data_IF_213643154970
#
_entry.id   IF_213643154970
#
_cell.length_a   1.000
_cell.length_b   1.000
_cell.length_c   1.000
_cell.angle_alpha   90.00
_cell.angle_beta   90.00
_cell.angle_gamma   90.00
#
_symmetry.space_group_name_H-M   'P 1'
#
loop_
_entity.id
_entity.type
_entity.pdbx_description
1 polymer ?
#
# COMPACT_ATOMS: atom_id res chain seq x y z
N UNK A 1 13.03 -9.81 -4.70
CA UNK A 1 12.08 -9.52 -4.26
C UNK A 1 11.45 -10.44 -3.75
N UNK A 2 10.50 -10.51 -2.27
CA UNK A 2 9.79 -10.99 -1.73
C UNK A 2 8.38 -10.65 -1.47
N UNK A 3 7.16 -11.25 -1.72
CA UNK A 3 6.29 -10.73 -1.59
C UNK A 3 5.29 -11.80 -0.56
N UNK A 4 4.74 -11.71 0.28
CA UNK A 4 4.36 -12.85 1.16
C UNK A 4 2.90 -12.22 1.50
N UNK A 5 1.74 -13.77 1.65
CA UNK A 5 0.67 -13.26 2.44
C UNK A 5 0.62 -12.78 3.82
N UNK A 6 0.20 -11.32 3.92
CA UNK A 6 -0.33 -10.98 5.34
C UNK A 6 -1.11 -12.05 5.79
N UNK A 7 -1.08 -12.02 7.21
CA UNK A 7 -2.34 -13.31 8.23
C UNK A 7 -3.28 -12.66 8.45
N UNK A 8 -4.37 -13.86 8.06
CA UNK A 8 -5.59 -13.76 7.34
C UNK A 8 -5.59 -13.74 5.97
N UNK A 9 -4.91 -13.51 5.13
CA UNK A 9 -5.41 -13.36 3.73
C UNK A 9 -4.19 -14.62 2.90
N UNK A 10 -4.58 -14.48 2.12
CA UNK A 10 -3.95 -15.88 0.93
C UNK A 10 -3.73 -16.86 1.95
N UNK A 11 -2.65 -17.77 2.32
CA UNK A 11 -2.09 -18.92 1.95
C UNK A 11 -1.80 -18.60 3.76
N UNK A 12 -1.42 -17.46 4.18
CA UNK A 12 -1.09 -17.47 5.33
C UNK A 12 -2.49 -17.07 6.69
N UNK A 13 -2.89 -18.31 6.96
CA UNK A 13 -3.69 -19.02 7.90
C UNK A 13 -3.74 -18.08 9.45
N UNK A 14 -4.68 -17.53 10.04
CA UNK A 14 -4.51 -16.78 11.44
C UNK A 14 -5.35 -17.78 12.34
N UNK A 15 -4.72 -17.75 13.48
CA UNK A 15 -5.41 -19.20 14.34
C UNK A 15 -6.42 -17.92 15.41
N UNK A 16 -6.09 -16.82 15.67
CA UNK A 16 -6.70 -16.02 17.13
C UNK A 16 -7.70 -14.64 16.00
N UNK A 17 -8.92 -14.96 15.96
CA UNK A 17 -9.41 -14.14 15.73
C UNK A 17 -9.91 -12.77 16.71
N UNK A 18 -8.75 -12.54 17.46
CA UNK A 18 -9.11 -11.17 17.93
C UNK A 18 -8.61 -10.30 17.29
N UNK A 19 -8.79 -8.46 17.62
CA UNK A 19 -8.41 -7.80 17.16
C UNK A 19 -7.07 -7.48 17.28
N UNK A 20 -6.66 -7.92 18.44
CA UNK A 20 -4.94 -7.46 18.42
C UNK A 20 -4.36 -8.40 17.51
N UNK A 21 -4.55 -9.34 17.04
CA UNK A 21 -4.10 -10.26 16.11
C UNK A 21 -3.52 -10.06 14.81
N UNK A 22 -4.78 -8.45 14.23
CA UNK A 22 -5.01 -7.89 12.88
C UNK A 22 -4.23 -6.65 13.53
N UNK A 23 -3.85 -6.69 14.46
CA UNK A 23 -3.37 -4.92 15.00
C UNK A 23 -1.71 -4.67 13.33
N UNK A 24 -2.00 -3.65 13.31
CA UNK A 24 -0.37 -2.75 12.33
C UNK A 24 0.85 -3.08 13.05
N UNK A 25 0.64 -3.51 14.61
CA UNK A 25 2.03 -3.72 15.44
C UNK A 25 2.28 -5.16 14.92
N UNK A 26 0.70 -5.99 15.04
CA UNK A 26 1.43 -7.59 14.96
C UNK A 26 1.69 -7.96 13.66
N UNK A 27 1.30 -7.04 12.40
CA UNK A 27 1.82 -7.28 10.97
C UNK A 27 3.49 -6.71 11.38
N UNK A 28 3.65 -5.61 11.83
CA UNK A 28 5.03 -5.25 11.97
C UNK A 28 5.86 -6.45 12.67
N UNK A 29 5.44 -7.24 13.53
CA UNK A 29 6.06 -8.50 14.46
C UNK A 29 6.09 -9.26 12.94
N UNK A 30 5.23 -9.55 12.21
CA UNK A 30 4.69 -10.73 11.60
C UNK A 30 6.34 -10.75 10.40
N UNK A 31 6.60 -9.47 10.39
CA UNK A 31 6.99 -8.41 8.51
C UNK A 31 9.00 -8.55 9.33
N UNK A 32 9.26 -8.40 10.79
CA UNK A 32 10.15 -8.27 11.61
C UNK A 32 11.05 -10.10 11.72
N UNK A 33 9.51 -10.76 11.78
CA UNK A 33 10.07 -12.22 12.26
C UNK A 33 10.62 -12.63 10.43
N UNK A 34 9.84 -12.75 9.62
CA UNK A 34 10.25 -13.22 8.01
C UNK A 34 11.51 -12.14 7.56
N UNK A 35 11.84 -11.11 7.94
CA UNK A 35 13.09 -10.72 8.12
C UNK A 35 14.39 -11.14 8.69
N UNK A 36 14.29 -11.32 9.92
CA UNK A 36 15.13 -12.04 10.64
C UNK A 36 15.49 -13.32 9.95
N UNK A 37 14.27 -14.35 9.58
CA UNK A 37 14.68 -15.34 9.20
C UNK A 37 15.45 -15.77 7.67
N UNK A 38 15.28 -14.09 7.17
CA UNK A 38 16.05 -14.61 6.08
C UNK A 38 17.47 -14.19 6.30
N UNK A 39 17.83 -13.02 7.26
CA UNK A 39 18.83 -12.48 7.83
C UNK A 39 18.86 -11.23 6.92
N UNK A 40 17.83 -10.73 6.53
CA UNK A 40 17.70 -9.38 6.22
C UNK A 40 18.16 -8.23 7.22
N UNK A 41 18.51 -7.16 7.58
CA UNK A 41 18.97 -6.00 8.19
C UNK A 41 18.02 -4.57 7.78
N UNK A 42 17.89 -4.58 6.38
CA UNK A 42 17.79 -3.65 5.57
C UNK A 42 16.96 -3.85 4.74
N UNK A 43 15.55 -2.97 4.24
CA UNK A 43 15.13 -3.12 3.14
C UNK A 43 14.42 -2.39 2.45
N UNK A 44 13.89 -2.27 1.33
CA UNK A 44 13.14 -1.26 0.41
C UNK A 44 11.48 -2.15 0.51
N UNK A 45 10.85 -0.85 0.82
CA UNK A 45 9.56 -1.46 0.45
C UNK A 45 8.53 -0.86 -0.55
N UNK A 46 7.68 -1.71 -1.32
CA UNK A 46 6.62 -1.92 -1.50
C UNK A 46 5.40 -2.12 -1.44
N UNK A 47 4.60 -1.12 -1.62
CA UNK A 47 3.17 -1.58 -0.73
C UNK A 47 1.96 -0.71 -2.00
N UNK A 48 0.87 -1.06 -1.45
CA UNK A 48 -0.46 -0.79 -2.30
C UNK A 48 -1.77 -0.94 -1.34
N UNK A 49 -2.35 0.16 -1.19
CA UNK A 49 -3.70 0.31 -0.91
C UNK A 49 -3.85 -0.03 0.75
N UNK A 50 -4.56 -1.18 1.38
CA UNK A 50 -4.57 -1.48 2.78
C UNK A 50 -3.19 -1.50 3.02
N UNK A 51 -2.35 -2.47 2.22
CA UNK A 51 -1.30 -2.48 2.45
C UNK A 51 0.06 -1.21 2.78
N UNK A 52 -0.21 -0.12 2.36
CA UNK A 52 0.54 0.89 2.59
C UNK A 52 -0.22 1.55 3.97
N UNK A 53 -0.85 1.20 4.76
CA UNK A 53 -1.35 1.21 6.09
C UNK A 53 -0.42 0.29 7.24
N UNK A 54 -0.12 -0.87 6.70
CA UNK A 54 0.76 -1.63 7.43
C UNK A 54 2.35 -1.10 6.78
N UNK A 55 2.60 -0.50 5.89
CA UNK A 55 3.42 -0.21 5.68
C UNK A 55 4.27 1.06 6.43
N UNK A 56 3.24 1.97 6.52
CA UNK A 56 3.64 3.05 7.11
C UNK A 56 4.03 2.88 8.35
N UNK A 57 2.45 2.08 9.39
CA UNK A 57 3.52 1.36 10.57
C UNK A 57 4.70 0.38 10.71
N UNK A 58 4.94 -0.23 9.62
CA UNK A 58 6.51 -0.65 9.91
C UNK A 58 7.29 0.05 9.68
N UNK A 59 7.01 1.37 8.91
CA UNK A 59 8.41 2.20 8.58
C UNK A 59 8.59 3.20 10.24
N UNK A 60 7.35 3.65 10.38
CA UNK A 60 7.35 4.01 11.79
C UNK A 60 7.74 3.79 13.00
N UNK A 61 7.53 2.30 13.24
CA UNK A 61 8.14 1.16 14.01
C UNK A 61 10.00 1.16 14.06
N UNK A 62 10.24 0.29 12.63
CA UNK A 62 11.39 -0.02 12.73
C UNK A 62 12.30 1.16 11.31
N UNK A 63 12.42 2.45 11.85
CA UNK A 63 13.05 3.52 10.62
C UNK A 63 14.04 2.65 10.53
N UNK A 64 15.47 2.41 11.40
CA UNK A 64 16.58 2.07 10.89
C UNK A 64 16.55 0.70 9.92
N UNK A 65 15.55 -0.02 9.23
CA UNK A 65 15.43 -0.82 8.66
C UNK A 65 15.05 -0.44 7.46
N UNK A 66 14.85 0.63 6.76
CA UNK A 66 14.45 1.15 6.19
C UNK A 66 15.25 2.11 5.56
N UNK A 67 15.43 1.58 3.73
CA UNK A 67 16.29 2.44 3.14
C UNK A 67 15.49 3.37 2.04
N UNK A 68 14.03 2.76 1.48
CA UNK A 68 13.21 3.73 1.09
C UNK A 68 11.81 3.02 0.94
N UNK A 69 10.83 3.70 0.85
CA UNK A 69 9.65 3.31 0.47
C UNK A 69 8.87 3.47 -0.85
N UNK A 70 7.79 3.07 -1.23
CA UNK A 70 7.06 3.14 -2.26
C UNK A 70 5.40 2.81 -1.78
N UNK A 71 4.80 4.06 -1.64
CA UNK A 71 3.32 3.75 -1.00
C UNK A 71 2.40 3.66 -2.51
N UNK A 72 1.92 3.00 -2.83
CA UNK A 72 0.80 3.40 -3.89
C UNK A 72 -0.49 3.10 -3.63
N UNK A 73 -0.91 4.59 -3.73
CA UNK A 73 -2.69 4.36 -3.58
C UNK A 73 -2.76 4.29 -1.95
N UNK A 74 -1.95 5.70 -1.41
CA UNK A 74 -1.49 6.13 0.00
C UNK A 74 -3.43 6.23 0.55
N UNK A 75 -2.96 6.01 1.72
CA UNK A 75 -4.17 6.67 2.72
C UNK A 75 -3.95 6.61 3.80
N UNK A 76 -3.99 7.99 4.69
CA UNK A 76 -4.17 7.90 6.01
C UNK A 76 -5.59 8.32 6.47
N UNK A 77 -6.65 8.60 5.99
CA UNK A 77 -8.03 8.99 6.25
C UNK A 77 -8.34 7.17 6.25
N UNK A 78 -9.81 7.43 6.58
CA UNK A 78 -11.07 6.24 6.19
C UNK A 78 -11.26 6.05 4.78
N UNK A 79 -11.47 5.20 4.34
CA UNK A 79 -11.62 4.50 2.82
C UNK A 79 -12.70 4.57 2.95
N UNK A 80 -12.83 5.24 1.54
CA UNK A 80 -14.41 5.74 0.83
C UNK A 80 -14.09 4.38 -0.02
N UNK A 81 -14.58 3.15 -0.04
CA UNK A 81 -14.34 1.77 -1.36
C UNK A 81 -15.38 2.44 -2.31
N UNK A 82 -16.82 3.27 -2.28
CA UNK A 82 -17.55 3.66 -2.94
C UNK A 82 -16.95 4.35 -4.02
N UNK A 83 -16.18 5.62 -3.32
CA UNK A 83 -15.49 6.20 -4.44
C UNK A 83 -14.36 5.82 -4.84
N UNK A 84 -13.54 5.22 -4.35
CA UNK A 84 -12.30 4.18 -5.08
C UNK A 84 -13.01 3.80 -6.15
N UNK A 85 -13.85 2.62 -6.07
CA UNK A 85 -14.43 1.82 -7.28
C UNK A 85 -14.86 2.96 -8.38
N UNK A 86 -15.67 3.84 -8.04
CA UNK A 86 -16.07 4.31 -9.25
C UNK A 86 -14.90 5.39 -9.78
N UNK A 87 -14.27 5.96 -9.31
CA UNK A 87 -12.60 6.55 -9.89
C UNK A 87 -12.09 5.21 -10.79
N UNK A 88 -11.90 4.32 -9.80
CA UNK A 88 -11.34 3.38 -10.59
C UNK A 88 -12.29 2.78 -11.83
N UNK A 89 -13.24 2.85 -12.52
CA UNK A 89 -14.36 2.77 -13.69
C UNK A 89 -14.25 3.43 -14.53
N UNK A 90 -14.19 4.84 -13.70
CA UNK A 90 -13.80 5.81 -14.83
C UNK A 90 -12.54 6.49 -15.17
N UNK A 91 -11.71 5.64 -14.50
CA UNK A 91 -9.99 5.76 -15.12
C UNK A 91 -9.85 5.23 -16.47
N UNK A 92 -10.56 3.95 -15.41
CA UNK A 92 -10.27 2.14 -16.80
C UNK A 92 -11.59 2.69 -18.36
N UNK A 93 -12.59 3.42 -18.37
CA UNK A 93 -12.98 3.84 -19.11
C UNK A 93 -12.31 5.06 -20.52
N UNK A 94 -12.28 5.63 -19.24
CA UNK A 94 -10.62 6.68 -20.43
C UNK A 94 -9.61 6.11 -20.77
N UNK A 95 -8.85 5.35 -19.93
CA UNK A 95 -8.13 4.33 -20.69
C UNK A 95 -8.31 3.81 -22.23
N UNK A 96 -9.52 2.85 -21.89
CA UNK A 96 -10.27 2.29 -22.78
C UNK A 96 -10.69 3.56 -24.64
N UNK A 97 -10.91 4.18 -24.21
CA UNK A 97 -10.82 5.25 -25.29
C UNK A 97 -9.54 5.94 -25.73
N UNK A 98 -8.99 6.11 -24.86
CA UNK A 98 -6.88 5.97 -25.50
C UNK A 98 -6.79 4.79 -26.19
N UNK A 99 -7.02 3.92 -26.42
CA UNK A 99 -6.78 2.59 -27.13
C UNK A 99 -5.46 1.97 -25.94
N UNK A 100 -5.70 1.93 -24.71
CA UNK A 100 -4.70 1.79 -23.76
C UNK A 100 -5.65 0.37 -23.27
N UNK A 101 -5.30 -0.64 -23.48
CA UNK A 101 -5.54 -2.50 -23.08
C UNK A 101 -5.47 -2.17 -22.30
N UNK A 102 -6.40 -3.03 -21.04
CA UNK A 102 -6.17 -3.52 -19.63
C UNK A 102 -5.70 -4.62 -19.54
N UNK A 103 -4.82 -4.48 -18.41
CA UNK A 103 -3.74 -5.20 -17.79
C UNK A 103 -4.86 -6.54 -17.09
N UNK A 104 -4.33 -8.17 -17.85
CA UNK A 104 -5.28 -8.91 -16.89
C UNK A 104 -4.28 -8.93 -15.33
N UNK A 105 -5.29 -9.48 -14.92
CA UNK A 105 -5.08 -9.11 -13.14
C UNK A 105 -4.44 -10.93 -12.49
N UNK A 106 -3.78 -10.85 -11.66
CA UNK A 106 -2.83 -11.70 -11.52
C UNK A 106 -4.08 -12.88 -10.79
N UNK A 107 -3.66 -13.88 -11.54
CA UNK A 107 -4.84 -15.39 -10.32
C UNK A 107 -5.03 -14.98 -8.87
N UNK A 108 -6.58 -15.28 -8.77
CA UNK A 108 -6.41 -15.08 -7.12
C UNK A 108 -5.55 -13.77 -6.25
N UNK A 109 -5.98 -12.34 -7.31
CA UNK A 109 -5.16 -11.11 -6.95
C UNK A 109 -6.19 -10.76 -5.51
N UNK A 110 -7.20 -11.11 -5.44
CA UNK A 110 -8.23 -10.81 -4.17
C UNK A 110 -8.79 -11.92 -3.15
N UNK A 111 -8.11 -13.17 -3.08
CA UNK A 111 -8.13 -13.98 -2.55
C UNK A 111 -7.91 -13.83 -0.51
N UNK A 112 -9.22 -14.17 -0.41
CA UNK A 112 -8.94 -13.42 1.52
C UNK A 112 -9.45 -14.96 1.98
N UNK A 113 -9.27 -15.20 2.93
CA UNK A 113 -9.44 -16.46 3.02
C UNK A 113 -10.54 -16.31 3.74
N UNK A 114 -11.25 -15.92 4.41
CA UNK A 114 -12.33 -15.31 4.96
C UNK A 114 -12.72 -13.88 5.10
N UNK A 115 -14.46 -13.35 5.01
CA UNK A 115 -14.60 -11.79 5.20
C UNK A 115 -13.92 -11.72 6.74
N UNK A 116 -14.26 -12.66 7.52
CA UNK A 116 -14.06 -11.97 8.88
C UNK A 116 -12.73 -11.41 9.18
N UNK A 117 -12.05 -12.16 9.14
CA UNK A 117 -10.26 -11.85 8.32
C UNK A 117 -10.18 -10.34 7.97
N UNK A 118 -10.91 -10.11 6.86
CA UNK A 118 -10.59 -8.86 6.04
C UNK A 118 -11.31 -7.75 7.34
N UNK A 119 -12.32 -7.79 7.48
CA UNK A 119 -13.18 -6.62 8.68
C UNK A 119 -12.37 -6.98 9.59
N UNK A 120 -11.65 -7.74 10.38
CA UNK A 120 -10.93 -7.60 11.63
C UNK A 120 -9.92 -6.24 11.61
N UNK A 121 -8.90 -7.12 10.14
CA UNK A 121 -8.15 -6.25 9.45
C UNK A 121 -8.30 -4.56 8.77
N UNK A 122 -9.13 -4.06 8.20
CA UNK A 122 -9.97 -2.75 8.22
C UNK A 122 -10.11 -2.28 9.86
N UNK A 123 -10.89 -2.40 10.40
CA UNK A 123 -11.24 -2.62 11.89
C UNK A 123 -9.76 -2.04 12.79
N UNK A 124 -8.71 -3.13 12.91
CA UNK A 124 -7.38 -3.10 13.31
C UNK A 124 -6.56 -1.76 12.75
N UNK A 125 -6.48 -1.56 11.51
CA UNK A 125 -6.33 -0.67 11.01
C UNK A 125 -6.49 0.29 11.35
N UNK A 126 -7.61 0.69 11.28
CA UNK A 126 -8.41 2.26 11.72
C UNK A 126 -8.15 2.53 13.11
N UNK A 127 -7.33 1.83 14.38
CA UNK A 127 -6.98 2.26 15.91
C UNK A 127 -5.75 2.99 15.56
N UNK A 128 -4.59 2.26 14.66
CA UNK A 128 -3.54 2.89 14.37
C UNK A 128 -3.26 4.59 13.87
N UNK A 129 -3.11 5.59 14.33
CA UNK A 129 -3.13 6.73 14.32
C UNK A 129 -1.82 7.04 13.08
N UNK A 130 -1.89 6.83 11.68
CA UNK A 130 -1.36 7.17 10.95
C UNK A 130 -0.99 8.27 10.60
N UNK A 131 -1.59 9.38 11.18
CA UNK A 131 -1.32 10.97 10.53
C UNK A 131 0.08 11.51 11.69
N UNK A 132 -0.02 10.65 12.48
CA UNK A 132 1.44 11.07 13.74
C UNK A 132 2.17 10.21 13.08
N UNK A 133 2.36 9.43 12.17
CA UNK A 133 3.58 8.61 12.03
C UNK A 133 4.16 9.36 10.71
N UNK A 134 3.41 9.70 9.74
CA UNK A 134 3.90 10.22 8.52
C UNK A 134 5.39 11.22 8.70
N UNK A 135 4.71 12.19 9.59
CA UNK A 135 5.79 13.10 10.10
C UNK A 135 7.44 12.52 10.39
N UNK A 136 7.09 11.66 10.94
CA UNK A 136 8.24 10.96 11.15
C UNK A 136 9.04 10.12 10.66
N UNK A 137 8.85 9.85 9.10
CA UNK A 137 9.75 9.50 8.15
C UNK A 137 10.62 10.21 8.04
N UNK A 138 12.18 9.65 7.70
CA UNK A 138 13.07 10.33 7.67
C UNK A 138 13.82 9.72 6.79
N UNK A 139 13.69 9.08 6.05
CA UNK A 139 14.15 8.74 5.00
C UNK A 139 13.22 8.29 3.19
N UNK A 140 13.73 8.56 2.14
CA UNK A 140 13.47 8.70 1.06
C UNK A 140 12.17 7.46 0.76
N UNK A 141 11.33 8.15 0.60
CA UNK A 141 9.64 7.55 -0.04
C UNK A 141 9.47 8.58 -1.17
N UNK A 142 8.36 7.58 -2.23
CA UNK A 142 7.63 7.78 -3.22
C UNK A 142 6.04 7.07 -2.71
N UNK A 143 5.22 8.28 -3.12
CA UNK A 143 3.59 8.35 -3.23
C UNK A 143 3.32 8.07 -4.24
N UNK A 144 2.45 6.98 -5.02
CA UNK A 144 2.35 6.90 -6.57
C UNK A 144 0.64 7.20 -6.10
N UNK A 145 -0.25 7.74 -6.47
CA UNK A 145 -1.41 7.52 -6.87
C UNK A 145 -1.53 8.04 -8.08
N UNK A 146 -3.61 7.52 -8.46
CA UNK A 146 -3.95 8.40 -9.56
C UNK A 146 -4.87 9.57 -9.59
N UNK A 147 -5.05 9.79 -10.66
CA UNK A 147 -5.32 11.49 -11.02
C UNK A 147 -7.31 10.78 -10.67
N UNK A 148 -7.75 9.98 -10.77
CA UNK A 148 -9.29 9.61 -10.26
C UNK A 148 -9.04 8.69 -9.20
N UNK A 149 -7.85 8.86 -8.17
CA UNK A 149 -7.93 7.71 -6.62
C UNK A 149 -8.71 9.08 -5.49
N UNK A 150 -9.96 9.15 -5.17
CA UNK A 150 -10.11 9.58 -4.00
C UNK A 150 -9.08 9.94 -2.84
N UNK A 151 -8.17 8.76 -2.55
CA UNK A 151 -6.90 9.30 -1.72
C UNK A 151 -5.82 10.17 -2.60
N UNK A 152 -5.81 10.95 -3.50
CA UNK A 152 -5.25 11.76 -3.47
C UNK A 152 -5.23 12.63 -2.53
N UNK A 153 -5.95 12.99 -1.98
CA UNK A 153 -5.76 14.61 -1.53
C UNK A 153 -4.76 14.04 -0.10
N UNK A 154 -5.08 12.77 0.26
CA UNK A 154 -4.40 12.05 1.29
C UNK A 154 -3.12 11.25 1.14
N UNK A 155 -2.66 11.33 0.01
CA UNK A 155 -1.51 10.88 -0.82
C UNK A 155 -0.57 12.61 -0.54
N UNK A 156 -1.16 13.44 -1.30
CA UNK A 156 -0.51 14.64 -0.79
C UNK A 156 -0.06 15.42 0.64
N UNK A 157 -1.25 14.95 1.51
CA UNK A 157 -0.86 15.23 2.88
C UNK A 157 0.14 14.36 3.03
N UNK A 158 0.40 13.13 2.84
CA UNK A 158 1.48 11.96 3.51
C UNK A 158 2.40 12.76 2.92
N UNK A 159 2.96 13.11 1.40
CA UNK A 159 4.22 13.88 1.21
C UNK A 159 4.39 15.32 1.79
N UNK A 160 3.13 16.07 1.97
CA UNK A 160 3.32 17.14 2.80
C UNK A 160 4.34 17.32 3.90
N UNK A 161 3.91 15.87 4.79
CA UNK A 161 4.35 16.29 6.00
C UNK A 161 5.83 16.03 6.37
N UNK A 162 6.50 15.35 5.03
CA UNK A 162 8.26 15.26 5.26
C UNK A 162 8.62 15.58 4.17
N UNK A 163 9.65 16.35 4.33
CA UNK A 163 11.20 16.48 3.65
C UNK A 163 11.41 15.48 2.64
N UNK A 164 11.04 14.40 3.24
CA UNK A 164 11.80 12.75 2.12
C UNK A 164 10.54 12.39 1.26
N UNK A 165 9.62 12.79 0.79
CA UNK A 165 8.36 12.52 0.35
C UNK A 165 8.98 13.03 -1.35
N UNK A 166 8.27 12.03 -1.92
CA UNK A 166 7.75 12.47 -3.46
C UNK A 166 6.35 12.07 -4.02
N UNK A 167 5.77 12.85 -4.47
CA UNK A 167 4.47 12.68 -5.31
C UNK A 167 4.77 12.41 -6.60
N UNK A 168 4.18 10.90 -6.97
CA UNK A 168 3.78 10.61 -8.62
C UNK A 168 2.58 10.86 -8.77
N UNK A 169 2.08 11.50 -9.16
CA UNK A 169 0.09 11.18 -9.57
C UNK A 169 -0.20 10.97 -11.13
N UNK A 170 -0.36 10.03 -11.61
CA UNK A 170 -0.47 8.77 -12.65
C UNK A 170 -1.95 9.24 -13.12
N UNK A 171 -1.80 10.20 -14.87
CA UNK A 171 -2.77 10.17 -15.16
C UNK A 171 -3.60 9.17 -15.76
N UNK A 172 -5.43 9.61 -15.43
CA UNK A 172 -6.29 8.34 -16.20
C UNK A 172 -6.16 6.91 -15.35
N UNK A 173 -5.25 7.28 -14.40
CA UNK A 173 -5.45 5.94 -13.34
C UNK A 173 -6.21 6.05 -11.94
N UNK A 174 -6.98 5.32 -11.40
CA UNK A 174 -7.74 5.12 -10.51
C UNK A 174 -7.25 4.51 -9.37
N UNK A 175 -8.21 4.15 -8.50
CA UNK A 175 -7.78 2.92 -6.64
C UNK A 175 -7.19 2.02 -7.60
N UNK A 176 -6.13 1.32 -6.89
CA UNK A 176 -5.14 0.00 -7.43
C UNK A 176 -4.79 0.63 -8.42
N UNK A 177 -4.05 1.66 -8.76
CA UNK A 177 -2.86 1.77 -9.68
C UNK A 177 -1.96 0.63 -10.02
N UNK A 178 -1.33 -0.35 -9.56
CA UNK A 178 -0.71 -1.09 -9.50
C UNK A 178 -0.62 -2.62 -10.28
N UNK A 179 -2.56 -2.56 -10.49
CA UNK A 179 -3.33 -3.35 -10.76
C UNK A 179 -3.65 -2.95 -12.36
N UNK A 180 -4.30 -1.33 -12.20
CA UNK A 180 -4.37 -0.44 -13.47
C UNK A 180 -3.34 -0.48 -14.92
N UNK A 181 -2.33 -0.14 -14.08
CA UNK A 181 -0.92 0.72 -14.95
C UNK A 181 0.20 0.03 -14.41
N UNK A 182 0.13 -1.68 -13.81
CA UNK A 182 1.64 -1.84 -13.77
C UNK A 182 3.26 -1.11 -14.55
N UNK A 183 2.66 -1.15 -15.76
CA UNK A 183 3.70 -0.84 -16.90
C UNK A 183 4.04 0.50 -16.00
N UNK A 184 3.45 1.34 -16.26
CA UNK A 184 3.81 2.93 -15.50
C UNK A 184 3.94 2.89 -14.14
N UNK A 185 3.63 2.51 -13.17
CA UNK A 185 3.68 1.86 -12.03
C UNK A 185 5.19 1.54 -11.91
N UNK A 186 5.50 0.40 -12.71
CA UNK A 186 7.16 -0.13 -12.72
C UNK A 186 7.90 0.62 -12.88
N UNK A 187 7.69 1.92 -13.97
CA UNK A 187 8.49 2.31 -14.82
C UNK A 187 8.69 4.12 -13.83
N UNK A 188 7.32 4.46 -13.16
CA UNK A 188 8.35 5.59 -12.52
C UNK A 188 8.76 4.61 -11.00
N UNK A 189 8.89 3.48 -10.77
CA UNK A 189 9.39 3.24 -9.72
C UNK A 189 10.61 2.90 -9.91
N UNK A 190 11.36 2.55 -11.49
CA UNK A 190 12.44 2.31 -11.79
C UNK A 190 13.47 3.92 -12.05
N UNK A 191 12.58 4.57 -12.53
CA UNK A 191 13.05 5.94 -12.86
C UNK A 191 13.42 6.36 -11.18
N UNK A 192 12.68 6.75 -10.05
CA UNK A 192 12.99 7.00 -8.69
C UNK A 192 13.91 6.76 -8.04
N UNK A 193 14.19 5.32 -8.15
CA UNK A 193 15.59 4.30 -7.96
C UNK A 193 16.86 4.39 -9.03
N UNK A 194 16.53 5.45 -10.00
CA UNK A 194 17.88 5.58 -10.93
C UNK A 194 18.27 4.45 -11.64
N UNK A 195 17.42 3.15 -12.00
CA UNK A 195 17.06 1.76 -12.66
C UNK A 195 16.63 2.23 -14.42
#
# INVERSE_FOLDING_TARGET
VIAFDIRGAGKSINYDDSLESFSLNQYSDDLNQILRKLGLKKIHIWSMAWGTRAALAYCSLNRDRILSAVFSDASIASADIKAQRKGMKEAIAKQELMGIDSFDLPEQWNYHLDQKSADLSLTAAARFKLDKVVASINFPFLVMTGDHDPNLDSSEEIVSSSAFGELKVLENVGHGSVLQRPDLTLKKFMEWHGC
#
